data_IF_110128419730
#
_entry.id   IF_110128419730
#
_cell.length_a   1.000
_cell.length_b   1.000
_cell.length_c   1.000
_cell.angle_alpha   90.00
_cell.angle_beta   90.00
_cell.angle_gamma   90.00
#
_symmetry.space_group_name_H-M   'P 1'
#
loop_
_entity.id
_entity.type
_entity.pdbx_description
1 polymer ?
#
# COMPACT_ATOMS: atom_id res chain seq x y z
N UNK A 1 5.62 11.78 -9.82
CA UNK A 1 5.27 10.28 -11.03
C UNK A 1 3.65 9.71 -10.51
N UNK A 2 2.91 9.47 -10.95
CA UNK A 2 1.78 8.52 -10.31
C UNK A 2 1.78 6.79 -10.56
N UNK A 3 2.49 5.82 -9.57
CA UNK A 3 2.63 4.82 -9.26
C UNK A 3 1.34 3.99 -8.59
N UNK A 4 0.71 3.52 -9.51
CA UNK A 4 -0.53 2.48 -8.27
C UNK A 4 -0.38 0.82 -8.44
N UNK A 5 -0.76 0.50 -7.59
CA UNK A 5 -0.04 -1.12 -7.02
C UNK A 5 -1.71 -1.71 -7.00
N UNK A 6 -1.38 -2.91 -7.29
CA UNK A 6 -2.23 -4.22 -6.68
C UNK A 6 -1.73 -5.70 -6.24
N UNK A 7 -2.38 -6.24 -5.57
CA UNK A 7 -1.67 -7.55 -4.81
C UNK A 7 -2.46 -8.33 -4.07
N UNK A 8 -1.61 -9.54 -3.28
CA UNK A 8 -2.01 -9.84 -2.76
C UNK A 8 -2.54 -9.39 -1.27
N UNK A 9 -3.86 -9.93 -0.77
CA UNK A 9 -3.96 -9.62 0.54
C UNK A 9 -3.29 -10.06 1.75
N UNK A 10 -3.52 -11.58 1.76
CA UNK A 10 -2.96 -12.79 2.35
C UNK A 10 -1.30 -12.96 1.97
N UNK A 11 -0.95 -12.57 2.57
CA UNK A 11 0.45 -12.47 2.59
C UNK A 11 1.16 -13.18 4.16
N UNK A 12 1.71 -14.37 4.36
CA UNK A 12 2.70 -14.77 5.29
C UNK A 12 3.49 -13.66 5.70
N UNK A 13 4.42 -13.45 6.85
CA UNK A 13 5.45 -12.74 7.29
C UNK A 13 6.79 -12.70 6.47
N UNK A 14 7.14 -13.93 5.88
CA UNK A 14 8.39 -14.15 5.12
C UNK A 14 8.23 -13.37 3.67
N UNK A 15 6.94 -13.47 2.89
CA UNK A 15 6.44 -13.07 2.03
C UNK A 15 6.48 -11.12 2.05
N UNK A 16 5.51 -11.22 2.81
CA UNK A 16 5.74 -9.52 3.68
C UNK A 16 6.76 -8.68 3.62
N UNK A 17 7.90 -9.60 4.46
CA UNK A 17 8.96 -8.90 4.28
C UNK A 17 9.28 -8.59 2.97
N UNK A 18 9.26 -9.69 2.42
CA UNK A 18 10.31 -9.37 1.08
C UNK A 18 9.80 -8.59 -0.02
N UNK A 19 7.88 -8.58 -0.25
CA UNK A 19 7.34 -7.67 -1.09
C UNK A 19 7.66 -6.03 -0.42
N UNK A 20 7.85 -5.75 0.48
CA UNK A 20 8.30 -4.38 1.16
C UNK A 20 10.03 -4.28 0.45
N UNK A 21 11.01 -4.94 0.86
CA UNK A 21 11.45 -4.56 0.68
C UNK A 21 11.76 -4.22 -0.91
N UNK A 22 11.59 -5.03 -2.03
CA UNK A 22 11.26 -4.54 -3.48
C UNK A 22 10.55 -3.64 -3.98
N UNK A 23 9.38 -3.30 -2.98
CA UNK A 23 8.52 -2.00 -3.44
C UNK A 23 9.44 -0.98 -2.71
N UNK A 24 10.21 -0.81 -1.66
CA UNK A 24 10.78 0.13 -0.99
C UNK A 24 12.25 0.32 -2.05
N UNK A 25 12.75 -0.94 -2.86
CA UNK A 25 13.58 -0.45 -4.05
C UNK A 25 13.71 0.12 -4.83
N UNK A 26 11.89 -0.60 -5.76
CA UNK A 26 11.37 0.37 -6.83
C UNK A 26 10.90 1.97 -6.77
N UNK A 27 9.99 2.30 -5.30
CA UNK A 27 10.38 3.46 -5.08
C UNK A 27 11.63 4.50 -5.01
N UNK A 28 12.56 3.66 -4.63
CA UNK A 28 13.75 4.47 -4.40
C UNK A 28 14.32 4.90 -5.94
N UNK A 29 14.05 4.48 -6.91
CA UNK A 29 14.26 4.52 -8.06
C UNK A 29 13.97 5.74 -9.05
N UNK A 30 12.27 5.85 -8.14
CA UNK A 30 11.52 6.53 -9.15
C UNK A 30 11.38 8.07 -8.65
N UNK A 31 12.50 8.46 -8.15
CA UNK A 31 12.56 9.92 -8.38
C UNK A 31 11.88 10.37 -6.55
N UNK A 32 12.09 11.78 -6.66
CA UNK A 32 11.10 12.81 -5.47
C UNK A 32 9.94 12.86 -6.05
N UNK A 33 8.48 13.12 -4.75
CA UNK A 33 7.33 13.43 -5.35
C UNK A 33 6.86 12.28 -6.38
N UNK A 34 6.94 10.89 -5.41
CA UNK A 34 5.50 10.30 -6.15
C UNK A 34 4.69 9.76 -5.33
N UNK A 35 3.78 9.92 -6.09
CA UNK A 35 1.94 9.59 -5.83
C UNK A 35 1.43 8.32 -5.85
N UNK A 36 1.19 7.75 -4.76
CA UNK A 36 0.69 6.10 -4.62
C UNK A 36 -0.55 6.36 -4.98
N UNK A 37 -1.24 5.33 -6.01
CA UNK A 37 -2.32 4.87 -6.32
C UNK A 37 -2.68 3.98 -5.33
N UNK A 38 -3.96 3.53 -4.69
CA UNK A 38 -4.01 2.08 -3.69
C UNK A 38 -5.75 2.26 -3.62
N UNK A 39 -5.96 0.79 -3.22
CA UNK A 39 -7.61 0.49 -2.45
C UNK A 39 -7.33 0.43 -1.19
N UNK A 40 -6.01 0.14 -0.26
CA UNK A 40 -5.67 0.15 0.78
C UNK A 40 -6.22 -0.91 1.49
N UNK A 41 -6.29 -1.92 0.21
CA UNK A 41 -6.52 -3.51 0.76
C UNK A 41 -5.74 -4.11 1.89
N UNK A 42 -5.51 -5.30 2.44
CA UNK A 42 -4.85 -5.70 3.47
C UNK A 42 -3.67 -6.21 2.73
N UNK A 43 -2.34 -6.75 3.22
CA UNK A 43 -1.04 -7.13 2.79
C UNK A 43 -0.82 -6.18 1.42
N UNK A 44 -0.29 -6.44 0.28
CA UNK A 44 0.31 -5.57 -0.34
C UNK A 44 0.12 -4.40 -0.51
N UNK A 45 -1.29 -4.18 -0.89
CA UNK A 45 -1.77 -2.56 -1.14
C UNK A 45 -1.57 -1.28 -0.10
N UNK A 46 -1.28 -2.16 1.29
CA UNK A 46 -1.09 -1.49 2.62
C UNK A 46 0.22 -1.46 3.15
N UNK A 47 1.43 -2.28 2.46
CA UNK A 47 2.70 -2.47 2.46
C UNK A 47 3.26 -1.31 1.29
N UNK A 48 2.64 -1.47 0.32
CA UNK A 48 3.15 -0.04 -0.32
C UNK A 48 2.70 1.10 -0.08
N UNK A 49 1.69 1.63 0.63
CA UNK A 49 1.29 2.94 1.31
C UNK A 49 1.41 3.35 2.20
N UNK A 50 2.52 2.38 2.69
CA UNK A 50 3.05 2.67 3.91
C UNK A 50 4.64 3.22 3.36
N UNK A 51 5.21 2.31 2.45
CA UNK A 51 6.78 2.63 1.73
C UNK A 51 6.54 4.29 0.95
N UNK A 52 5.33 4.36 -0.13
CA UNK A 52 5.27 5.77 -0.47
C UNK A 52 4.97 6.71 0.82
N UNK A 53 4.24 6.87 1.98
CA UNK A 53 4.52 7.37 2.95
C UNK A 53 5.92 7.82 3.71
N UNK A 54 6.71 6.63 4.03
CA UNK A 54 7.95 6.91 4.39
C UNK A 54 8.56 7.24 3.61
N UNK A 55 8.68 7.67 2.42
CA UNK A 55 9.46 8.29 1.31
C UNK A 55 9.01 9.99 0.72
N UNK A 56 7.98 10.63 1.96
CA UNK A 56 7.32 11.88 1.81
C UNK A 56 6.54 12.02 0.80
N UNK A 57 6.02 10.89 0.23
CA UNK A 57 5.02 10.92 -1.01
C UNK A 57 3.76 10.94 -0.42
N UNK A 58 2.90 11.16 -1.68
CA UNK A 58 1.38 11.05 -0.98
C UNK A 58 0.43 9.95 -1.72
N UNK A 59 -0.40 9.71 -1.12
CA UNK A 59 -1.11 8.90 -1.21
C UNK A 59 -2.32 8.81 -2.18
N UNK A 60 -3.01 8.67 -3.25
CA UNK A 60 -4.46 8.47 -3.34
C UNK A 60 -5.23 7.40 -3.45
N UNK A 61 -5.96 7.89 -2.87
CA UNK A 61 -7.37 6.24 -2.36
C UNK A 61 -8.02 6.09 -2.73
N UNK A 62 -8.61 4.93 -3.76
CA UNK A 62 -9.70 4.84 -3.99
C UNK A 62 -10.23 3.75 -3.39
N UNK A 63 -11.80 4.32 -3.10
CA UNK A 63 -12.55 3.50 -2.29
C UNK A 63 -13.21 2.91 -3.36
N UNK A 64 -13.44 1.48 -3.46
CA UNK A 64 -14.19 0.92 -4.48
C UNK A 64 -15.48 0.34 -3.89
N UNK A 65 -15.85 0.33 -2.77
CA UNK A 65 -17.31 -0.01 -2.59
C UNK A 65 -17.58 1.00 -1.05
N UNK A 66 -18.79 1.33 -0.99
CA UNK A 66 -19.58 2.32 0.25
C UNK A 66 -19.29 1.06 1.11
N UNK A 67 -18.84 0.83 2.51
CA UNK A 67 -18.38 0.48 3.65
C UNK A 67 -16.97 -0.37 3.57
N UNK A 68 -15.89 0.19 2.48
CA UNK A 68 -15.18 -1.08 2.44
C UNK A 68 -14.18 -0.81 3.43
N UNK A 69 -13.83 0.17 4.07
CA UNK A 69 -13.24 0.06 5.11
C UNK A 69 -13.45 -0.99 6.10
N UNK A 70 -14.80 -0.82 6.50
CA UNK A 70 -15.55 -1.39 7.34
C UNK A 70 -15.62 -3.11 7.07
N UNK A 71 -15.42 -3.43 6.05
CA UNK A 71 -15.63 -4.77 5.30
C UNK A 71 -13.88 -5.09 5.92
N UNK A 72 -12.85 -4.60 5.96
CA UNK A 72 -11.78 -5.10 6.12
C UNK A 72 -11.50 -5.67 7.78
N UNK A 73 -10.89 -6.46 7.60
CA UNK A 73 -10.53 -6.92 8.96
C UNK A 73 -9.64 -6.30 9.97
N UNK A 74 -10.40 -6.41 11.40
CA UNK A 74 -9.67 -5.51 12.55
C UNK A 74 -7.72 -5.07 12.16
N UNK A 75 -7.32 -6.02 11.96
CA UNK A 75 -5.63 -5.19 11.61
C UNK A 75 -5.30 -5.03 10.26
N UNK A 76 -6.23 -5.04 8.91
CA UNK A 76 -5.82 -4.32 8.27
C UNK A 76 -6.37 -2.96 8.21
N UNK A 77 -7.83 -2.59 8.93
CA UNK A 77 -8.83 -1.70 9.14
C UNK A 77 -7.81 -0.23 9.84
N UNK A 78 -7.02 -1.02 10.56
CA UNK A 78 -6.04 0.19 11.02
C UNK A 78 -5.08 0.56 10.05
N UNK A 79 -4.39 0.19 8.89
CA UNK A 79 -3.90 1.06 7.96
C UNK A 79 -4.57 1.64 6.98
N UNK A 80 -6.33 1.35 6.94
CA UNK A 80 -7.06 1.72 6.33
C UNK A 80 -7.01 3.21 6.75
N UNK A 81 -7.36 3.56 8.25
CA UNK A 81 -7.71 4.97 9.02
C UNK A 81 -6.42 5.90 9.13
#
# INVERSE_FOLDING_TARGET
MRVAVTGHRDLDEETSALVEARIREILAAGGRDIVGVSCLAAGADQIFARAVLARGGRLEVIVPAAGYAAALGSRARRGFD
#
